data_IF_231282699141
#
_entry.id   IF_231282699141
#
_cell.length_a   1.000
_cell.length_b   1.000
_cell.length_c   1.000
_cell.angle_alpha   90.00
_cell.angle_beta   90.00
_cell.angle_gamma   90.00
#
_symmetry.space_group_name_H-M   'P 1'
#
loop_
_entity.id
_entity.type
_entity.pdbx_description
1 polymer ?
#
# COMPACT_ATOMS: atom_id res chain seq x y z
N UNK A 1 10.66 -16.53 2.81
CA UNK A 1 9.15 -15.94 3.14
C UNK A 1 9.11 -15.43 1.31
N UNK A 2 7.79 -15.46 1.12
CA UNK A 2 7.14 -14.49 -0.30
C UNK A 2 7.58 -13.21 -0.41
N UNK A 3 8.39 -12.52 -0.76
CA UNK A 3 7.92 -10.93 -1.10
C UNK A 3 6.62 -10.72 -1.63
N UNK A 4 6.39 -9.48 -1.77
CA UNK A 4 5.08 -8.55 -2.39
C UNK A 4 5.70 -9.11 -3.96
N UNK A 5 5.17 -9.74 -4.49
CA UNK A 5 6.08 -9.80 -6.02
C UNK A 5 5.08 -7.83 -6.84
N UNK A 6 6.67 -7.74 -7.24
CA UNK A 6 5.54 -6.14 -7.88
C UNK A 6 4.63 -6.00 -8.15
N UNK A 7 3.53 -4.91 -7.63
CA UNK A 7 2.13 -5.06 -8.25
C UNK A 7 2.24 -4.76 -9.80
N UNK A 8 2.32 -5.85 -10.94
CA UNK A 8 2.36 -6.14 -12.34
C UNK A 8 1.10 -6.27 -12.59
N UNK A 9 0.35 -5.59 -14.03
CA UNK A 9 -0.71 -5.74 -15.03
C UNK A 9 -0.12 -5.67 -16.22
N UNK A 10 -0.46 -6.90 -17.02
CA UNK A 10 0.42 -7.15 -18.06
C UNK A 10 1.75 -6.52 -18.30
N UNK A 11 2.91 -6.86 -17.29
CA UNK A 11 3.95 -6.88 -17.49
C UNK A 11 4.70 -5.55 -16.77
N UNK A 12 3.44 -4.52 -16.40
CA UNK A 12 3.90 -3.11 -16.64
C UNK A 12 3.59 -2.83 -15.15
N UNK A 13 4.66 -2.22 -14.52
CA UNK A 13 4.56 -1.39 -13.11
C UNK A 13 3.42 -0.41 -12.93
N UNK A 14 2.18 -0.55 -11.67
CA UNK A 14 1.07 -0.05 -11.40
C UNK A 14 1.81 1.48 -10.45
N UNK A 15 1.61 2.58 -10.62
CA UNK A 15 1.40 3.82 -10.68
C UNK A 15 0.20 4.27 -9.49
N UNK A 16 -0.94 3.96 -9.48
CA UNK A 16 -1.87 4.40 -9.46
C UNK A 16 -2.73 3.06 -8.08
N UNK A 17 -2.98 3.24 -7.14
CA UNK A 17 -3.82 2.03 -6.32
C UNK A 17 -4.80 2.63 -5.56
N UNK A 18 -5.95 2.16 -5.87
CA UNK A 18 -7.30 1.70 -4.92
C UNK A 18 -7.64 0.81 -4.15
N UNK A 19 -7.34 1.12 -2.73
CA UNK A 19 -7.89 -0.14 -1.80
C UNK A 19 -9.47 0.37 -1.39
N UNK A 20 -9.52 -1.18 -2.18
CA UNK A 20 -11.26 -1.42 -2.06
C UNK A 20 -11.57 -1.11 -0.24
N UNK A 21 -12.98 -0.60 0.05
CA UNK A 21 -13.30 -0.44 0.76
C UNK A 21 -13.79 -2.49 2.09
N UNK A 22 -13.13 -3.26 1.51
CA UNK A 22 -13.59 -4.46 1.89
C UNK A 22 -12.31 -4.95 2.63
N UNK A 23 -11.43 -4.12 2.75
CA UNK A 23 -9.63 -3.86 3.33
C UNK A 23 -9.91 -3.21 4.29
N UNK A 24 -9.74 -4.25 5.74
CA UNK A 24 -9.66 -3.61 7.17
C UNK A 24 -8.16 -2.98 7.07
N UNK A 25 -6.74 -4.30 6.77
CA UNK A 25 -5.87 -3.90 6.52
C UNK A 25 -4.44 -4.73 5.55
N UNK A 26 -3.81 -3.54 6.05
CA UNK A 26 -2.14 -3.54 4.87
C UNK A 26 -1.25 -4.56 5.58
N UNK A 27 -1.01 -5.95 5.28
CA UNK A 27 -0.34 -6.71 5.78
C UNK A 27 1.15 -6.28 5.74
N UNK A 28 2.14 -6.81 6.23
CA UNK A 28 3.57 -6.70 6.07
C UNK A 28 4.37 -6.42 4.48
N UNK A 29 4.68 -5.78 4.27
CA UNK A 29 4.87 -5.24 3.16
C UNK A 29 3.88 -5.94 1.71
N UNK A 30 3.18 -5.54 1.75
CA UNK A 30 1.72 -5.40 0.94
C UNK A 30 2.54 -4.70 -0.85
N UNK A 31 2.83 -3.49 -0.18
CA UNK A 31 3.63 -2.65 -1.52
C UNK A 31 5.16 -2.05 -1.44
N UNK A 32 6.03 -3.07 -1.16
CA UNK A 32 7.43 -3.48 -0.66
C UNK A 32 7.80 -3.38 -2.13
N UNK A 33 8.99 -2.61 -2.27
CA UNK A 33 9.21 -1.63 -3.32
C UNK A 33 8.42 -1.42 -4.87
N UNK A 34 7.47 -1.24 -4.42
CA UNK A 34 6.53 -0.38 -5.43
C UNK A 34 7.06 0.75 -5.94
N UNK A 35 8.22 0.69 -6.90
CA UNK A 35 8.87 1.92 -7.48
C UNK A 35 8.24 2.86 -7.59
N UNK A 36 7.57 2.52 -8.49
CA UNK A 36 6.73 2.96 -9.59
C UNK A 36 5.23 3.66 -9.36
N UNK A 37 5.09 3.24 -7.87
CA UNK A 37 3.76 3.53 -6.75
C UNK A 37 3.81 5.22 -6.65
N UNK A 38 2.91 5.61 -7.45
CA UNK A 38 3.32 7.37 -7.02
C UNK A 38 1.39 8.01 -6.04
N UNK A 39 0.79 7.20 -6.45
CA UNK A 39 -0.69 7.61 -5.60
C UNK A 39 -1.24 6.28 -5.14
N UNK A 40 -2.00 6.45 -3.72
CA UNK A 40 -2.65 5.39 -3.42
C UNK A 40 -3.40 5.81 -2.64
N UNK A 41 -5.11 5.59 -2.74
CA UNK A 41 -6.39 5.69 -1.99
C UNK A 41 -6.68 4.76 -0.92
N UNK A 42 -6.69 5.28 0.59
CA UNK A 42 -6.57 4.05 1.30
C UNK A 42 -8.20 3.30 1.47
N UNK A 43 -8.47 2.53 1.95
CA UNK A 43 -9.94 1.99 2.34
C UNK A 43 -10.43 2.91 3.12
N UNK A 44 -11.70 3.20 3.03
CA UNK A 44 -12.14 3.70 3.91
C UNK A 44 -12.60 3.28 5.67
N UNK A 45 -12.35 1.63 5.54
CA UNK A 45 -12.69 0.86 6.51
C UNK A 45 -10.94 0.23 7.15
N UNK A 46 -10.11 0.86 6.93
CA UNK A 46 -9.08 0.53 6.96
C UNK A 46 -8.45 0.74 8.41
N UNK A 47 -8.03 -0.24 9.57
CA UNK A 47 -7.98 -0.18 10.79
C UNK A 47 -6.16 -0.37 10.95
N UNK A 48 -5.74 -0.62 10.39
CA UNK A 48 -4.49 -1.07 10.49
C UNK A 48 -3.05 -1.40 9.33
N UNK A 49 -2.16 -0.46 9.49
CA UNK A 49 -0.96 -0.84 8.34
C UNK A 49 0.46 -1.57 8.85
N UNK A 50 0.83 -2.52 8.54
CA UNK A 50 1.52 -3.16 9.00
C UNK A 50 3.07 -2.31 9.03
N UNK A 51 4.05 -3.63 9.13
CA UNK A 51 5.93 -2.96 9.02
C UNK A 51 6.22 -3.26 7.47
N UNK A 52 7.31 -2.50 7.26
CA UNK A 52 7.24 -2.10 5.52
C UNK A 52 6.48 -2.11 4.57
N UNK A 53 4.98 -1.35 4.97
CA UNK A 53 3.82 -2.17 3.70
C UNK A 53 4.34 -0.92 2.95
N UNK A 54 5.07 0.08 3.11
CA UNK A 54 5.58 1.08 1.59
C UNK A 54 6.78 1.13 1.93
N UNK A 55 7.60 0.21 2.41
CA UNK A 55 9.37 0.49 2.31
C UNK A 55 9.59 0.75 0.29
N UNK A 56 10.34 0.71 0.70
CA UNK A 56 10.73 1.32 -1.39
C UNK A 56 10.27 1.84 -2.03
N UNK A 57 8.85 2.64 -1.87
CA UNK A 57 8.28 3.09 -3.11
C UNK A 57 8.49 4.22 -2.94
N UNK A 58 9.57 4.95 -3.69
CA UNK A 58 10.42 5.61 -3.82
C UNK A 58 9.02 7.10 -4.86
N UNK A 59 8.16 6.48 -5.45
CA UNK A 59 7.76 7.38 -6.02
C UNK A 59 6.45 7.86 -5.49
N UNK A 60 6.55 7.14 -3.73
CA UNK A 60 4.58 7.62 -3.49
C UNK A 60 5.27 8.83 -1.99
N UNK A 61 5.31 9.93 -2.50
CA UNK A 61 5.90 11.15 -1.70
C UNK A 61 4.93 11.41 -0.29
N UNK A 62 3.77 11.24 -0.42
CA UNK A 62 2.80 11.61 0.46
C UNK A 62 1.80 10.16 0.40
N UNK A 63 1.02 10.26 1.55
CA UNK A 63 -0.03 9.09 2.02
C UNK A 63 -0.63 9.50 2.59
N UNK A 64 -2.39 9.60 2.99
CA UNK A 64 -3.14 10.26 3.34
C UNK A 64 -3.74 9.11 4.05
N UNK A 65 -3.37 9.42 5.56
CA UNK A 65 -4.14 8.14 6.49
C UNK A 65 -5.16 8.37 6.72
N UNK A 66 -6.57 7.47 6.80
CA UNK A 66 -7.72 8.01 7.72
C UNK A 66 -7.63 7.93 8.91
N UNK A 67 -8.58 9.16 9.81
CA UNK A 67 -7.74 9.40 10.83
C UNK A 67 -8.69 8.81 12.03
N UNK A 68 -8.99 7.37 11.55
CA UNK A 68 -9.86 6.22 12.65
C UNK A 68 -8.56 5.07 12.26
N UNK A 69 -7.90 5.04 11.61
CA UNK A 69 -6.53 4.39 11.45
C UNK A 69 -6.14 4.18 13.11
N UNK A 70 -6.45 2.98 13.65
CA UNK A 70 -6.40 2.49 14.92
C UNK A 70 -4.65 1.75 15.07
N UNK A 71 -3.84 1.55 14.17
CA UNK A 71 -2.74 0.66 14.32
C UNK A 71 -1.75 1.04 13.04
N UNK A 72 -0.63 1.97 13.29
CA UNK A 72 0.86 1.60 12.23
C UNK A 72 1.99 1.07 13.04
N UNK A 73 2.74 0.42 12.27
CA UNK A 73 3.90 -0.38 12.87
C UNK A 73 4.89 -0.65 11.55
#
# INVERSE_FOLDING_TARGET
MSYARKLLIDGVEIADVIIPDTIDEIKPFTFYRCYSLSNIVLSTNLMSINDESFSDCIGLSTVEIPSHVSSIS
#
